data_IF_296346672211
#
_entry.id   IF_296346672211
#
_cell.length_a   1.000
_cell.length_b   1.000
_cell.length_c   1.000
_cell.angle_alpha   90.00
_cell.angle_beta   90.00
_cell.angle_gamma   90.00
#
_symmetry.space_group_name_H-M   'P 1'
#
loop_
_entity.id
_entity.type
_entity.pdbx_description
1 polymer ?
#
# COMPACT_ATOMS: atom_id res chain seq x y z
N UNK A 1 -12.28 5.11 -6.69
CA UNK A 1 -11.08 5.57 -6.41
C UNK A 1 -11.11 6.35 -6.08
N UNK A 2 -9.97 6.43 -4.64
CA UNK A 2 -9.80 7.33 -3.67
C UNK A 2 -8.89 8.19 -3.38
N UNK A 3 -8.66 8.98 -3.56
CA UNK A 3 -7.39 10.22 -4.18
C UNK A 3 -7.84 10.91 -2.81
N UNK A 4 -7.11 11.43 -1.81
CA UNK A 4 -7.27 12.18 -0.60
C UNK A 4 -5.54 12.99 -0.30
N UNK A 5 -5.93 14.40 0.32
CA UNK A 5 -4.74 15.01 0.58
C UNK A 5 -5.09 14.85 2.23
N UNK A 6 -3.79 14.40 2.68
CA UNK A 6 -4.02 14.73 4.13
C UNK A 6 -2.45 14.98 4.44
N UNK A 7 -2.32 16.35 5.49
CA UNK A 7 -1.24 16.72 5.90
C UNK A 7 -0.33 17.28 4.40
N UNK A 8 -0.64 17.43 3.48
CA UNK A 8 0.17 17.69 1.97
C UNK A 8 0.53 16.35 1.59
N UNK A 9 0.18 15.21 2.18
CA UNK A 9 0.56 14.06 1.15
C UNK A 9 -0.63 13.54 0.52
N UNK A 10 -0.70 13.17 -0.95
CA UNK A 10 -1.67 12.72 -1.55
C UNK A 10 -1.91 10.97 -1.72
N UNK A 11 -2.62 10.87 -0.65
CA UNK A 11 -2.87 9.37 -0.42
C UNK A 11 -3.70 8.74 -1.57
N UNK A 12 -3.45 7.36 -1.89
CA UNK A 12 -3.95 6.84 -2.86
C UNK A 12 -4.26 5.67 -2.70
N UNK A 13 -5.73 5.44 -1.93
CA UNK A 13 -5.98 3.88 -1.69
C UNK A 13 -7.15 3.21 -2.35
N UNK A 14 -6.99 2.28 -3.03
CA UNK A 14 -7.48 1.46 -4.29
C UNK A 14 -7.17 0.15 -4.46
N UNK A 15 -8.88 -0.44 -4.39
CA UNK A 15 -9.03 -2.02 -4.65
C UNK A 15 -8.88 -2.35 -5.90
N UNK A 16 -7.93 -2.71 -6.75
CA UNK A 16 -7.68 -3.10 -8.24
C UNK A 16 -7.98 -4.33 -8.38
N UNK A 17 -8.07 -4.34 -10.07
CA UNK A 17 -8.54 -5.84 -10.69
C UNK A 17 -7.19 -5.69 -11.36
N UNK A 18 -6.33 -6.55 -11.14
CA UNK A 18 -4.97 -6.87 -12.20
C UNK A 18 -4.89 -8.44 -11.73
N UNK A 19 -3.58 -9.15 -12.20
CA UNK A 19 -3.92 -10.89 -12.71
C UNK A 19 -2.83 -11.56 -11.61
N UNK A 20 -1.95 -10.33 -11.17
CA UNK A 20 -0.70 -11.07 -10.01
C UNK A 20 -0.39 -10.16 -9.51
N UNK A 21 0.03 -10.92 -8.42
CA UNK A 21 0.65 -9.85 -7.02
C UNK A 21 2.06 -8.87 -7.85
N UNK A 22 2.73 -9.80 -8.91
CA UNK A 22 3.39 -8.36 -9.79
C UNK A 22 3.28 -7.56 -10.57
N UNK A 23 1.89 -8.08 -11.27
CA UNK A 23 1.23 -6.74 -11.53
C UNK A 23 0.74 -5.40 -10.74
N UNK A 24 0.48 -6.39 -9.16
CA UNK A 24 -0.48 -5.05 -8.86
C UNK A 24 1.66 -4.19 -7.80
N UNK A 25 2.81 -5.27 -7.72
CA UNK A 25 3.68 -4.07 -7.45
C UNK A 25 4.16 -3.25 -8.40
N UNK A 26 3.90 -3.46 -9.84
CA UNK A 26 4.52 -2.74 -11.19
C UNK A 26 3.26 -1.64 -10.73
N UNK A 27 2.17 -2.15 -11.01
CA UNK A 27 1.68 -0.29 -10.78
C UNK A 27 1.43 0.31 -9.93
N UNK A 28 2.15 -0.15 -8.87
CA UNK A 28 2.43 0.73 -7.73
C UNK A 28 3.66 1.11 -7.51
N UNK A 29 4.29 0.37 -8.77
CA UNK A 29 6.13 1.56 -8.62
C UNK A 29 5.45 2.46 -10.15
N UNK A 30 4.50 2.23 -10.76
CA UNK A 30 4.24 3.14 -12.01
C UNK A 30 4.34 4.81 -11.32
N UNK A 31 3.35 4.50 -10.64
CA UNK A 31 2.71 5.85 -9.59
C UNK A 31 3.46 6.68 -9.30
N UNK A 32 4.55 5.82 -8.74
CA UNK A 32 5.92 6.96 -7.76
C UNK A 32 6.29 7.39 -9.07
N UNK A 33 6.73 7.32 -9.98
CA UNK A 33 7.09 8.17 -11.59
C UNK A 33 5.97 9.57 -12.17
N UNK A 34 4.77 9.07 -12.05
CA UNK A 34 3.78 10.56 -12.15
C UNK A 34 3.19 11.10 -10.57
N UNK A 35 3.73 10.72 -9.62
CA UNK A 35 3.16 11.46 -8.37
C UNK A 35 4.03 12.14 -7.66
N UNK A 36 3.82 13.18 -6.62
CA UNK A 36 4.33 13.77 -5.97
C UNK A 36 3.87 13.72 -4.36
N UNK A 37 4.85 13.87 -3.73
CA UNK A 37 4.47 13.49 -2.06
C UNK A 37 3.05 12.46 -1.77
N UNK A 38 3.66 11.69 -2.57
CA UNK A 38 2.45 10.66 -2.30
C UNK A 38 2.87 9.42 -1.30
N UNK A 39 1.41 8.73 -1.02
CA UNK A 39 1.37 7.27 -0.63
C UNK A 39 0.38 6.70 -1.04
N UNK A 40 0.96 5.29 -1.88
CA UNK A 40 -0.05 4.80 -2.71
C UNK A 40 -0.28 3.72 -1.88
N UNK A 41 -1.72 2.58 -1.47
CA UNK A 41 -1.96 1.77 -0.93
C UNK A 41 -2.79 0.62 -1.96
N UNK A 42 -2.19 -0.13 -2.45
CA UNK A 42 -2.86 -0.38 -3.59
C UNK A 42 -3.27 -2.39 -3.34
N UNK A 43 -4.57 -2.86 -3.03
CA UNK A 43 -4.74 -3.99 -2.87
C UNK A 43 -6.10 -4.53 -3.75
N UNK A 44 -5.64 -6.25 -4.30
CA UNK A 44 -6.22 -7.22 -4.82
C UNK A 44 -6.74 -8.62 -4.39
N UNK A 45 -7.87 -9.16 -4.72
CA UNK A 45 -8.27 -10.35 -4.59
C UNK A 45 -8.08 -11.16 -5.59
N UNK A 46 -7.42 -12.03 -4.91
CA UNK A 46 -6.68 -12.90 -6.62
C UNK A 46 -7.33 -13.99 -5.89
N UNK A 47 -8.78 -14.81 -5.90
CA UNK A 47 -9.21 -15.77 -5.74
C UNK A 47 -9.59 -16.10 -4.46
N UNK A 48 -9.60 -14.93 -3.46
CA UNK A 48 -10.10 -14.97 -2.00
C UNK A 48 -8.70 -15.15 -1.45
N UNK A 49 -7.54 -14.90 -2.24
CA UNK A 49 -6.10 -14.20 -1.53
C UNK A 49 -5.72 -12.74 -1.83
N UNK A 50 -5.90 -12.00 -0.32
CA UNK A 50 -5.73 -10.54 -0.79
C UNK A 50 -3.82 -10.53 -1.38
N UNK A 51 -3.73 -9.44 -1.82
CA UNK A 51 -2.21 -8.55 -2.28
C UNK A 51 -2.19 -6.95 -1.82
N UNK A 52 -1.43 -6.79 -1.59
CA UNK A 52 -1.02 -5.34 -0.94
C UNK A 52 0.33 -4.80 -1.42
N UNK A 53 0.17 -3.80 -1.77
CA UNK A 53 1.47 -3.26 -2.23
C UNK A 53 1.35 -1.73 -1.66
N UNK A 54 2.59 -0.95 -0.85
CA UNK A 54 2.75 0.18 -0.18
C UNK A 54 3.34 1.07 -0.87
N UNK A 55 3.53 1.64 -1.65
CA UNK A 55 4.45 2.71 -2.34
C UNK A 55 4.35 3.95 -1.69
N UNK A 56 5.50 4.78 -1.29
CA UNK A 56 5.78 5.92 -0.72
C UNK A 56 6.96 6.85 -1.28
N UNK A 57 6.45 7.64 -1.82
CA UNK A 57 7.12 8.81 -2.51
C UNK A 57 9.14 9.42 -1.81
N UNK A 58 9.81 9.68 -2.54
CA UNK A 58 11.18 9.70 -1.52
C UNK A 58 11.12 11.21 -0.66
N UNK A 59 9.91 12.26 -0.99
CA UNK A 59 10.41 13.14 -0.11
C UNK A 59 9.37 13.01 1.05
N UNK A 60 8.09 12.32 0.99
CA UNK A 60 7.92 11.49 1.74
C UNK A 60 8.25 10.65 3.20
N UNK A 61 9.14 10.12 2.33
CA UNK A 61 9.95 8.94 3.58
C UNK A 61 10.78 9.79 4.13
N UNK A 62 11.43 10.86 3.53
CA UNK A 62 11.88 11.50 4.42
C UNK A 62 11.71 12.64 5.29
N UNK A 63 10.82 13.11 4.81
CA UNK A 63 10.08 14.70 5.91
C UNK A 63 9.17 13.50 6.74
N UNK A 64 8.65 12.16 6.78
CA UNK A 64 7.79 11.95 7.89
C UNK A 64 8.17 10.48 8.64
N UNK A 65 9.51 10.36 7.84
CA UNK A 65 10.32 8.98 8.51
C UNK A 65 9.36 7.87 8.19
N UNK A 66 8.40 7.19 7.25
CA UNK A 66 7.50 6.47 6.78
C UNK A 66 8.78 5.48 6.58
N UNK A 67 8.18 4.32 6.34
CA UNK A 67 8.75 2.86 5.75
C UNK A 67 7.96 1.67 4.84
N UNK A 68 8.06 1.94 3.93
CA UNK A 68 6.78 0.99 3.43
C UNK A 68 7.20 -0.34 3.60
N UNK A 69 8.17 -0.78 3.86
CA UNK A 69 8.12 -2.58 4.46
C UNK A 69 7.50 -2.92 5.85
N UNK A 70 7.89 -1.65 6.81
CA UNK A 70 7.70 -1.41 8.47
C UNK A 70 6.13 -1.33 8.14
N UNK A 71 5.36 -0.69 7.56
CA UNK A 71 4.07 0.09 7.68
C UNK A 71 3.34 -1.46 7.63
N UNK A 72 3.89 -2.59 5.77
CA UNK A 72 3.65 -4.09 5.50
C UNK A 72 3.34 -4.52 6.53
N UNK A 73 4.25 -4.53 7.41
CA UNK A 73 4.76 -5.67 8.57
C UNK A 73 4.00 -5.48 9.65
N UNK A 74 3.44 -4.29 9.91
CA UNK A 74 2.74 -3.87 11.37
C UNK A 74 1.31 -3.60 11.11
N UNK A 75 1.05 -2.93 9.90
CA UNK A 75 -0.27 -2.58 9.59
C UNK A 75 -1.23 -3.39 8.45
N UNK A 76 -0.45 -3.69 7.60
CA UNK A 76 -1.08 -4.47 6.70
C UNK A 76 -1.15 -6.31 6.76
N UNK A 77 -0.06 -6.61 7.39
CA UNK A 77 0.43 -8.24 7.34
C UNK A 77 -1.16 -8.74 8.27
N UNK A 78 -1.40 -8.37 9.48
CA UNK A 78 -2.15 -8.60 10.97
C UNK A 78 -3.07 -8.25 10.21
N UNK A 79 -3.98 -7.50 9.48
CA UNK A 79 -5.07 -7.37 8.92
C UNK A 79 -5.53 -8.54 7.83
N UNK A 80 -4.73 -9.64 7.42
CA UNK A 80 -5.01 -9.49 5.66
C UNK A 80 -4.14 -11.59 6.15
N UNK A 81 -3.93 -11.54 7.54
CA UNK A 81 -3.33 -12.64 8.17
C UNK A 81 -2.25 -13.16 6.91
N UNK A 82 -1.36 -12.54 7.34
CA UNK A 82 -0.22 -12.49 6.12
C UNK A 82 0.89 -11.81 6.40
N UNK A 83 2.22 -11.88 5.07
CA UNK A 83 3.06 -11.31 5.59
C UNK A 83 4.27 -10.72 4.32
N UNK A 84 4.49 -9.98 4.22
CA UNK A 84 5.18 -9.42 3.69
C UNK A 84 6.54 -8.45 3.96
N UNK A 85 7.09 -7.45 2.79
CA UNK A 85 8.13 -6.89 3.46
C UNK A 85 8.49 -6.26 2.34
N UNK A 86 10.05 -5.31 1.93
CA UNK A 86 10.44 -4.17 1.33
C UNK A 86 11.05 -3.72 1.34
N UNK A 87 10.88 -2.65 0.65
CA UNK A 87 12.25 -1.26 0.90
C UNK A 87 11.13 0.02 1.37
N UNK A 88 11.81 0.98 2.11
CA UNK A 88 11.48 2.55 2.59
C UNK A 88 10.53 2.96 1.37
N UNK A 89 10.30 2.59 0.36
CA UNK A 89 9.67 3.39 -0.68
C UNK A 89 8.55 2.37 -1.42
N UNK A 90 8.74 1.48 -1.12
CA UNK A 90 8.30 0.06 -2.01
C UNK A 90 7.65 -1.49 -1.11
N UNK A 91 6.83 -1.75 -0.99
CA UNK A 91 6.57 -3.35 -0.07
C UNK A 91 5.59 -3.74 -0.01
N UNK A 92 5.53 -4.75 -0.30
CA UNK A 92 4.35 -6.00 -0.77
C UNK A 92 3.77 -6.99 0.07
N UNK A 93 2.71 -7.38 0.64
CA UNK A 93 2.05 -8.44 1.34
C UNK A 93 0.65 -9.57 0.44
N UNK A 94 1.39 -10.33 0.58
CA UNK A 94 0.05 -11.42 0.54
C UNK A 94 -0.15 -12.21 1.83
N UNK A 95 -1.50 -12.48 1.98
CA UNK A 95 -2.30 -13.21 3.13
C UNK A 95 -3.21 -14.50 2.93
N UNK A 96 -4.06 -14.17 3.71
CA UNK A 96 -5.43 -15.80 3.19
C UNK A 96 -6.28 -14.86 3.70
N UNK A 97 -7.11 -13.96 4.19
CA UNK A 97 -7.51 -12.52 4.53
C UNK A 97 -8.25 -12.02 3.62
N UNK A 98 -8.99 -11.78 2.99
CA UNK A 98 -9.46 -10.93 1.69
C UNK A 98 -10.84 -9.99 2.57
N UNK A 99 -10.99 -9.86 3.66
CA UNK A 99 -12.13 -9.61 4.38
C UNK A 99 -11.66 -8.31 4.81
N UNK A 100 -10.60 -7.96 5.05
CA UNK A 100 -9.93 -6.67 5.41
C UNK A 100 -9.43 -5.66 4.60
N UNK A 101 -9.50 -5.79 3.47
CA UNK A 101 -9.02 -4.66 2.49
C UNK A 101 -9.30 -3.47 2.87
N UNK A 102 -10.39 -2.77 3.16
CA UNK A 102 -10.89 -1.40 3.53
C UNK A 102 -10.12 -1.16 4.59
N UNK A 103 -9.94 -2.09 5.89
CA UNK A 103 -9.40 -1.93 7.15
C UNK A 103 -7.63 -1.64 6.96
N UNK A 104 -7.21 -1.72 6.10
CA UNK A 104 -5.86 -1.84 5.15
C UNK A 104 -5.82 -0.82 4.90
N UNK A 105 -6.64 0.16 4.43
CA UNK A 105 -6.80 1.18 3.83
C UNK A 105 -6.72 2.15 4.77
N UNK A 106 -7.86 2.11 5.89
CA UNK A 106 -7.78 2.96 6.65
C UNK A 106 -6.58 3.53 7.54
N UNK A 107 -5.96 1.71 7.73
CA UNK A 107 -4.49 1.53 8.94
C UNK A 107 -3.68 2.54 8.46
N UNK A 108 -3.10 2.64 7.38
CA UNK A 108 -2.18 3.20 6.55
C UNK A 108 -2.69 4.91 6.52
N UNK A 109 -3.77 5.12 6.07
CA UNK A 109 -4.60 6.67 6.10
C UNK A 109 -4.48 7.46 7.63
N UNK A 110 -4.39 6.38 8.82
CA UNK A 110 -4.22 7.02 10.25
C UNK A 110 -2.82 7.21 10.47
N UNK A 111 -1.84 6.84 9.77
CA UNK A 111 -0.70 6.99 10.24
C UNK A 111 0.34 8.29 9.16
N UNK A 112 -0.94 8.67 8.45
CA UNK A 112 -0.55 10.23 7.91
C UNK A 112 -1.16 11.15 8.66
#
# INVERSE_FOLDING_TARGET
QKDEIINGINLIGEIVEVHSADALKKLCADLRNHLRDHVAVLAVNLGGKPYVAVGISDSVVAAKGLDAGKIIKTQVAPLIQGGGGGQKTIATAGGQDAGNLTAVMKAVKDLL
#
